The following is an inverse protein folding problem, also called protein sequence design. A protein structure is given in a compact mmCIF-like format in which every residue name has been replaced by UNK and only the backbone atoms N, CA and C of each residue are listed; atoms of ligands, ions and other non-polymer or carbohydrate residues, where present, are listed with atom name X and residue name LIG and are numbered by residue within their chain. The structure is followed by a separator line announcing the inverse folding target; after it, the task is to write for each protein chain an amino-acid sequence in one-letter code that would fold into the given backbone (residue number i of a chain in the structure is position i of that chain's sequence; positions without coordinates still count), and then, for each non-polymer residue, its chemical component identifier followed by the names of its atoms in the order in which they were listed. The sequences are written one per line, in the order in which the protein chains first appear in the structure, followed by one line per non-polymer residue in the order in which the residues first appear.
data_IF_461909185142
#
_entry.id   IF_461909185142
#
_cell.length_a   1.000
_cell.length_b   1.000
_cell.length_c   1.000
_cell.angle_alpha   90.00
_cell.angle_beta   90.00
_cell.angle_gamma   90.00
#
_symmetry.space_group_name_H-M   'P 1'
#
loop_
_entity.id
_entity.type
_entity.pdbx_description
1 polymer ?
#
# COMPACT_ATOMS: atom_id res chain seq x y z
N UNK A 1 18.75 11.62 8.63
CA UNK A 1 18.35 10.50 7.36
C UNK A 1 20.18 9.90 7.02
N UNK A 2 19.80 8.64 6.99
CA UNK A 2 21.36 8.24 6.87
C UNK A 2 21.18 8.18 4.95
N UNK A 3 21.98 8.77 4.10
CA UNK A 3 22.08 8.59 2.68
C UNK A 3 22.68 7.01 2.75
N UNK A 4 22.14 6.15 2.52
CA UNK A 4 21.76 5.05 2.16
C UNK A 4 21.33 4.48 0.50
N UNK A 5 21.62 3.83 -0.27
CA UNK A 5 20.97 3.74 -1.26
C UNK A 5 21.11 1.97 -2.02
N UNK A 6 20.37 1.24 -2.56
CA UNK A 6 20.25 0.18 -3.18
C UNK A 6 21.34 0.26 -4.50
N UNK A 7 21.55 -0.95 -4.71
CA UNK A 7 22.42 -1.47 -5.83
C UNK A 7 21.63 -0.89 -7.35
N UNK A 8 20.20 -0.48 -6.94
CA UNK A 8 19.73 -0.04 -8.04
C UNK A 8 19.55 1.53 -8.25
N UNK A 9 20.07 1.89 -6.74
CA UNK A 9 20.11 3.38 -7.00
C UNK A 9 19.13 4.30 -6.09
N UNK A 10 18.33 3.80 -5.63
CA UNK A 10 17.23 3.79 -4.74
C UNK A 10 17.41 3.86 -3.51
N UNK A 11 16.74 5.19 -2.82
CA UNK A 11 17.15 5.24 -1.67
C UNK A 11 16.78 4.37 -0.87
N UNK A 12 17.24 4.31 0.62
CA UNK A 12 17.09 3.20 1.41
C UNK A 12 17.03 4.30 2.84
N UNK A 13 15.53 4.45 3.33
CA UNK A 13 15.16 4.86 4.25
C UNK A 13 15.22 4.54 5.34
N UNK A 14 15.86 4.62 6.59
CA UNK A 14 15.56 3.68 8.01
C UNK A 14 15.08 4.84 9.28
N UNK A 15 13.73 4.41 9.67
CA UNK A 15 13.30 4.76 10.63
C UNK A 15 13.65 4.27 12.37
N UNK A 16 14.18 5.34 13.05
CA UNK A 16 14.37 4.74 14.32
C UNK A 16 13.61 5.76 15.11
N UNK A 17 13.50 6.81 15.26
CA UNK A 17 12.26 7.66 16.28
C UNK A 17 11.25 7.75 15.74
N UNK A 18 10.59 8.00 16.33
CA UNK A 18 8.53 8.84 16.14
C UNK A 18 8.64 9.61 16.84
N UNK A 19 7.94 10.16 15.79
CA UNK A 19 7.95 11.61 16.59
C UNK A 19 7.07 11.44 17.79
N UNK A 20 7.25 11.37 19.12
CA UNK A 20 6.41 11.42 19.90
C UNK A 20 6.11 12.49 20.98
N UNK A 21 4.90 12.92 20.87
CA UNK A 21 4.00 14.40 20.90
C UNK A 21 2.57 13.67 20.58
N UNK A 22 1.55 14.27 21.92
CA UNK A 22 0.28 13.89 21.58
C UNK A 22 -0.22 15.33 20.48
N UNK A 23 -1.22 15.28 19.55
CA UNK A 23 -0.89 16.05 19.17
C UNK A 23 -2.87 15.60 18.38
N UNK A 24 -4.06 17.16 19.02
CA UNK A 24 -4.98 16.56 18.01
C UNK A 24 -5.33 15.92 16.72
N UNK A 25 -6.08 14.65 16.48
CA UNK A 25 -6.22 14.17 15.63
C UNK A 25 -6.72 15.19 14.20
N UNK A 26 -5.84 15.38 12.80
CA UNK A 26 -6.26 15.79 11.67
C UNK A 26 -7.42 15.37 11.27
N UNK A 27 -7.86 16.39 11.08
CA UNK A 27 -8.96 15.82 10.23
C UNK A 27 -9.22 16.79 8.91
N UNK A 28 -9.26 16.45 7.75
CA UNK A 28 -9.04 16.42 6.72
C UNK A 28 -9.66 17.95 5.66
N UNK A 29 -9.69 18.59 5.26
CA UNK A 29 -10.45 20.12 5.06
C UNK A 29 -12.20 19.70 4.72
N UNK A 30 -12.72 19.98 5.23
CA UNK A 30 -14.41 19.85 4.65
C UNK A 30 -14.62 19.14 3.10
N UNK A 31 -15.40 18.08 3.32
CA UNK A 31 -15.75 17.47 2.14
C UNK A 31 -14.49 16.83 1.42
N UNK A 32 -13.05 16.67 1.80
CA UNK A 32 -12.06 16.14 1.53
C UNK A 32 -12.08 14.47 1.54
N UNK A 33 -12.54 13.47 2.49
CA UNK A 33 -13.14 12.02 2.34
C UNK A 33 -14.40 11.92 1.59
N UNK A 34 -14.99 12.70 1.46
CA UNK A 34 -16.27 12.68 0.68
C UNK A 34 -15.90 12.62 -0.98
N UNK A 35 -14.91 13.37 -1.42
CA UNK A 35 -14.10 13.65 -2.85
C UNK A 35 -13.75 12.34 -3.09
N UNK A 36 -13.10 11.93 -1.60
CA UNK A 36 -12.04 10.42 -2.38
C UNK A 36 -13.21 9.61 -2.45
N UNK A 37 -13.87 9.12 -1.28
CA UNK A 37 -15.05 8.34 -1.28
C UNK A 37 -15.89 8.38 -2.78
N UNK A 38 -16.30 9.56 -3.51
CA UNK A 38 -17.11 9.70 -4.47
C UNK A 38 -16.06 9.24 -5.74
N UNK A 39 -15.00 9.44 -5.90
CA UNK A 39 -13.82 8.77 -6.75
C UNK A 39 -13.91 7.58 -6.83
N UNK A 40 -13.60 7.20 -5.62
CA UNK A 40 -13.77 5.57 -5.19
C UNK A 40 -14.97 4.36 -5.83
N UNK A 41 -16.37 5.47 -5.31
CA UNK A 41 -17.52 4.82 -5.97
C UNK A 41 -17.41 5.25 -7.49
N UNK A 42 -17.07 5.80 -7.70
CA UNK A 42 -16.96 5.55 -9.50
C UNK A 42 -16.68 4.74 -10.15
N UNK A 43 -14.94 4.57 -9.82
CA UNK A 43 -14.58 3.50 -10.24
C UNK A 43 -14.54 1.92 -9.41
N UNK A 44 -14.82 1.96 -8.45
CA UNK A 44 -14.96 0.75 -8.12
C UNK A 44 -16.55 -0.12 -7.57
N UNK A 45 -17.56 0.91 -7.30
CA UNK A 45 -18.35 0.54 -6.88
C UNK A 45 -18.62 1.33 -5.17
N UNK A 46 -20.24 1.44 -4.84
CA UNK A 46 -20.77 1.86 -3.30
C UNK A 46 -20.23 1.21 -2.41
N UNK A 47 -19.59 1.68 -1.27
CA UNK A 47 -18.84 1.87 -0.28
C UNK A 47 -20.35 0.94 0.80
N UNK A 48 -19.63 0.08 1.36
CA UNK A 48 -20.45 -0.69 1.78
C UNK A 48 -20.14 -0.70 3.72
N UNK A 49 -18.95 -0.72 3.61
CA UNK A 49 -19.12 -0.37 5.29
C UNK A 49 -17.39 0.32 5.71
N UNK A 50 -17.18 0.99 6.78
CA UNK A 50 -16.20 1.71 7.30
C UNK A 50 -15.61 0.91 8.69
N UNK A 51 -14.08 0.51 8.40
CA UNK A 51 -13.71 0.47 9.29
C UNK A 51 -12.61 1.13 10.13
N UNK A 52 -13.37 1.95 11.01
CA UNK A 52 -12.86 3.34 12.12
C UNK A 52 -11.60 3.02 12.75
N UNK A 53 -10.91 4.10 13.10
CA UNK A 53 -9.47 3.72 13.65
C UNK A 53 -10.27 4.25 15.44
N UNK A 54 -10.49 3.06 16.05
CA UNK A 54 -10.06 3.18 17.79
C UNK A 54 -9.38 4.44 18.37
N UNK A 55 -8.13 4.34 18.10
CA UNK A 55 -6.94 5.07 18.80
C UNK A 55 -6.42 6.24 17.73
N UNK A 56 -6.97 7.22 17.76
CA UNK A 56 -6.37 8.30 16.71
C UNK A 56 -5.16 9.70 17.54
N UNK A 57 -4.20 8.64 17.77
CA UNK A 57 -2.61 9.39 17.83
C UNK A 57 -2.20 10.53 17.07
N UNK A 58 -2.46 10.37 16.45
CA UNK A 58 -1.77 11.56 15.18
C UNK A 58 -2.75 11.87 14.12
N UNK A 59 -3.15 10.97 13.16
CA UNK A 59 -4.18 11.20 12.27
C UNK A 59 -5.24 9.89 12.10
N UNK A 60 -6.15 10.26 12.10
CA UNK A 60 -7.34 10.00 11.83
C UNK A 60 -7.98 8.84 10.39
N UNK A 61 -7.53 7.90 10.49
CA UNK A 61 -7.44 6.76 9.12
C UNK A 61 -8.41 5.79 9.26
N UNK A 62 -9.32 5.85 8.71
CA UNK A 62 -10.45 5.39 8.38
C UNK A 62 -10.19 4.43 7.17
N UNK A 63 -10.56 2.87 7.25
CA UNK A 63 -10.50 1.74 6.26
C UNK A 63 -12.03 1.37 5.59
N UNK A 64 -12.35 2.61 4.33
CA UNK A 64 -13.44 1.66 3.65
C UNK A 64 -13.36 0.30 2.99
N UNK A 65 -14.84 -0.07 2.85
CA UNK A 65 -14.84 -1.49 2.41
C UNK A 65 -15.77 -1.48 0.97
N UNK A 66 -15.86 -2.08 0.04
CA UNK A 66 -16.16 -2.19 -1.07
C UNK A 66 -16.49 -3.17 -1.50
N UNK A 67 -17.73 -3.73 -1.84
CA UNK A 67 -17.84 -5.33 -1.16
C UNK A 67 -17.64 -5.30 -3.26
N UNK A 68 -17.38 -6.98 -3.41
CA UNK A 68 -17.45 -7.99 -5.00
C UNK A 68 -18.84 -7.16 -5.79
N UNK A 69 -18.26 -7.20 -6.68
CA UNK A 69 -19.71 -6.81 -7.36
C UNK A 69 -19.64 -7.53 -8.74
N UNK A 70 -20.07 -7.48 -10.11
CA UNK A 70 -20.03 -8.17 -11.40
C UNK A 70 -18.85 -7.37 -12.49
N UNK A 71 -18.76 -6.26 -11.76
CA UNK A 71 -17.60 -5.32 -12.76
C UNK A 71 -16.26 -5.84 -11.75
N UNK A 72 -16.46 -5.96 -10.58
CA UNK A 72 -14.90 -6.25 -9.67
C UNK A 72 -15.43 -7.54 -8.87
N UNK A 73 -14.74 -8.33 -9.53
CA UNK A 73 -15.62 -9.79 -8.27
C UNK A 73 -14.51 -9.89 -7.28
N UNK A 74 -13.77 -8.46 -6.84
CA UNK A 74 -13.14 -8.74 -5.30
C UNK A 74 -13.43 -7.84 -4.92
N UNK A 75 -13.34 -7.83 -3.43
CA UNK A 75 -13.20 -6.65 -2.03
C UNK A 75 -12.22 -5.44 -2.65
N UNK A 76 -12.28 -4.71 -2.08
CA UNK A 76 -11.39 -3.09 -2.70
C UNK A 76 -11.60 -2.47 -0.83
N UNK A 77 -10.50 -2.62 -0.29
CA UNK A 77 -10.27 -1.92 0.92
C UNK A 77 -9.58 -0.58 0.95
N UNK A 78 -10.00 0.72 1.40
CA UNK A 78 -9.10 1.73 0.85
C UNK A 78 -9.10 2.92 2.44
N UNK A 79 -7.93 3.45 2.37
CA UNK A 79 -7.94 4.26 3.46
C UNK A 79 -8.63 6.09 2.49
N UNK A 80 -9.04 6.29 4.18
CA UNK A 80 -9.00 8.31 3.99
C UNK A 80 -8.51 8.31 5.04
N UNK A 81 -7.50 9.63 4.89
CA UNK A 81 -7.03 10.27 6.14
C UNK A 81 -5.38 10.16 5.75
N UNK A 82 -5.05 9.72 5.04
CA UNK A 82 -3.37 9.35 4.90
C UNK A 82 -3.60 10.74 4.44
N UNK A 83 -4.01 11.41 3.28
CA UNK A 83 -3.73 12.45 2.75
C UNK A 83 -4.47 13.59 3.53
N UNK A 84 -4.81 13.57 5.03
CA UNK A 84 -5.17 14.87 5.57
C UNK A 84 -4.02 15.87 6.27
N UNK A 85 -2.86 15.44 5.86
CA UNK A 85 -1.75 15.70 5.98
C UNK A 85 -0.63 15.85 4.64
N UNK A 86 0.19 16.42 4.16
CA UNK A 86 1.16 16.70 3.24
C UNK A 86 2.24 15.87 4.17
N UNK A 87 2.76 14.48 3.14
CA UNK A 87 3.92 14.02 3.16
C UNK A 87 5.52 15.12 3.12
N UNK A 88 5.86 14.57 3.55
CA UNK A 88 7.23 15.12 3.24
C UNK A 88 8.35 14.66 2.30
N UNK A 89 7.77 15.30 0.95
CA UNK A 89 8.15 14.61 -0.23
C UNK A 89 9.45 15.24 -0.32
N UNK A 90 10.60 14.75 -1.52
CA UNK A 90 11.88 15.75 -1.90
C UNK A 90 11.54 16.59 -2.10
N UNK A 91 12.63 17.73 -2.33
CA UNK A 91 12.35 18.85 -3.86
C UNK A 91 12.21 18.04 -5.28
N UNK A 92 11.43 18.83 -5.71
CA UNK A 92 10.71 17.88 -6.99
C UNK A 92 9.83 16.91 -7.10
N UNK A 93 9.19 16.88 -5.90
CA UNK A 93 7.80 16.01 -6.15
C UNK A 93 7.05 16.63 -5.12
N UNK A 94 6.78 18.00 -4.96
CA UNK A 94 5.25 17.83 -4.08
C UNK A 94 4.27 17.83 -4.91
N UNK A 95 4.03 17.55 -6.28
CA UNK A 95 2.65 17.09 -6.56
C UNK A 95 2.45 15.33 -6.62
N UNK A 96 3.46 14.74 -5.30
CA UNK A 96 3.14 13.52 -4.84
C UNK A 96 2.82 13.81 -3.47
N UNK A 97 2.75 15.09 -2.46
CA UNK A 97 2.41 15.19 -1.09
C UNK A 97 1.51 14.46 -0.67
N UNK A 98 0.64 14.28 -1.37
CA UNK A 98 -0.62 13.20 -0.93
C UNK A 98 -1.01 12.11 -1.51
N UNK A 99 -1.43 11.33 -0.93
CA UNK A 99 -1.99 10.03 -1.31
C UNK A 99 -2.60 9.03 -0.66
N UNK A 100 -3.44 8.24 -1.00
CA UNK A 100 -4.26 6.87 -0.14
C UNK A 100 -3.98 5.65 -0.54
N UNK A 101 -3.97 5.01 0.03
CA UNK A 101 -4.13 3.93 0.08
C UNK A 101 -4.99 2.52 -0.38
N UNK A 102 -4.91 1.56 -1.34
CA UNK A 102 -6.02 0.74 -1.23
C UNK A 102 -5.24 -0.79 -1.54
N UNK A 103 -6.22 -2.03 -1.19
CA UNK A 103 -5.48 -3.18 -1.42
C UNK A 103 -7.25 -3.69 -2.08
N UNK A 104 -6.74 -4.83 -2.90
CA UNK A 104 -7.84 -5.69 -3.67
C UNK A 104 -7.99 -6.79 -3.31
N UNK A 105 -8.58 -8.07 -2.68
CA UNK A 105 -8.73 -9.04 -1.63
C UNK A 105 -9.95 -9.95 -2.39
N UNK A 106 -9.28 -11.46 -2.88
CA UNK A 106 -9.88 -12.28 -3.40
C UNK A 106 -11.48 -12.40 -2.81
N UNK A 107 -12.52 -12.73 -3.63
CA UNK A 107 -13.77 -12.47 -2.62
C UNK A 107 -14.11 -13.32 -1.75
N UNK A 108 -13.35 -14.72 -1.41
CA UNK A 108 -13.32 -15.31 -0.45
C UNK A 108 -12.64 -14.91 0.65
N UNK A 109 -11.95 -13.75 0.47
CA UNK A 109 -11.42 -13.32 1.85
C UNK A 109 -12.34 -12.79 2.82
N UNK A 110 -12.16 -12.90 4.57
CA UNK A 110 -12.93 -12.61 5.42
C UNK A 110 -13.06 -11.20 5.77
N UNK A 111 -13.87 -10.49 5.60
CA UNK A 111 -14.19 -9.36 5.96
C UNK A 111 -14.92 -8.97 7.20
N UNK A 112 -14.99 -9.00 8.25
CA UNK A 112 -15.52 -8.54 9.06
C UNK A 112 -15.03 -8.21 10.79
N UNK A 113 -15.26 -7.67 11.42
CA UNK A 113 -15.20 -7.58 13.14
C UNK A 113 -14.47 -9.17 13.74
N UNK A 114 -15.11 -9.83 13.30
CA UNK A 114 -14.83 -11.14 14.01
C UNK A 114 -13.95 -11.75 12.89
N UNK A 115 -13.99 -12.11 11.74
CA UNK A 115 -13.05 -12.23 11.19
C UNK A 115 -11.46 -11.66 11.31
N UNK A 116 -11.64 -10.35 11.79
CA UNK A 116 -10.64 -9.74 11.98
C UNK A 116 -9.54 -10.17 13.17
N UNK A 117 -10.36 -10.95 14.17
CA UNK A 117 -9.55 -11.41 15.21
C UNK A 117 -8.32 -12.55 14.68
N UNK A 118 -8.46 -13.00 13.56
CA UNK A 118 -7.31 -13.53 13.16
C UNK A 118 -6.97 -13.16 12.06
N UNK A 119 -5.27 -12.98 12.46
CA UNK A 119 -4.40 -12.13 12.20
C UNK A 119 -4.32 -12.24 10.61
N UNK A 120 -4.29 -13.67 9.87
CA UNK A 120 -4.86 -14.16 8.50
C UNK A 120 -5.66 -13.71 7.58
N UNK A 121 -6.49 -12.75 8.07
CA UNK A 121 -7.20 -11.79 7.43
C UNK A 121 -7.22 -10.52 7.64
N UNK A 122 -6.69 -9.68 8.89
CA UNK A 122 -6.34 -8.64 9.10
C UNK A 122 -5.39 -7.91 8.87
N UNK A 123 -3.79 -8.51 8.19
CA UNK A 123 -3.05 -7.99 8.39
C UNK A 123 -3.55 -6.80 6.94
N UNK A 124 -3.86 -7.13 6.00
CA UNK A 124 -3.95 -5.95 4.86
C UNK A 124 -4.80 -4.46 5.28
N UNK A 125 -5.59 -4.61 6.52
CA UNK A 125 -6.00 -3.44 7.19
C UNK A 125 -5.39 -2.94 7.87
N UNK A 126 -4.08 -3.96 8.24
CA UNK A 126 -3.54 -3.35 9.87
C UNK A 126 -2.02 -2.56 8.64
N UNK A 127 -1.80 -3.33 7.65
CA UNK A 127 -0.61 -2.47 6.62
C UNK A 127 -1.44 -1.22 5.91
N UNK A 128 -2.52 -1.30 5.74
CA UNK A 128 -3.41 0.00 5.24
C UNK A 128 -2.97 1.22 6.10
N UNK A 129 -3.37 0.97 7.81
CA UNK A 129 -3.40 2.06 8.40
C UNK A 129 -1.63 2.08 9.01
N UNK A 130 -0.61 1.02 9.03
CA UNK A 130 0.37 1.26 9.71
C UNK A 130 1.06 2.23 8.34
N UNK A 131 0.63 1.92 7.12
CA UNK A 131 1.64 2.51 5.78
C UNK A 131 0.91 4.23 5.98
N UNK A 132 -0.60 4.06 6.22
CA UNK A 132 -0.68 5.72 6.43
C UNK A 132 -0.29 6.42 7.43
N UNK A 133 0.08 6.08 8.32
CA UNK A 133 0.62 6.93 9.42
C UNK A 133 2.22 7.29 9.29
N UNK A 134 2.58 6.07 8.71
CA UNK A 134 4.63 5.83 8.32
C UNK A 134 5.01 7.51 7.84
N UNK A 135 4.38 7.96 6.87
CA UNK A 135 4.94 9.36 5.81
C UNK A 135 4.79 10.03 7.46
N UNK A 136 3.98 10.36 8.09
CA UNK A 136 3.77 11.37 9.00
C UNK A 136 4.15 11.23 10.38
N UNK A 137 4.31 9.41 11.19
CA UNK A 137 4.96 9.30 11.71
C UNK A 137 6.55 9.77 11.86
N UNK A 138 7.50 9.88 11.06
CA UNK A 138 8.77 9.48 10.51
C UNK A 138 9.33 10.73 9.44
N UNK A 139 8.44 11.53 9.07
CA UNK A 139 8.87 12.63 8.12
C UNK A 139 8.75 11.96 6.99
N UNK A 140 8.85 12.00 6.46
CA UNK A 140 8.47 10.55 4.88
C UNK A 140 7.83 10.39 4.17
N UNK A 141 7.83 9.89 2.78
CA UNK A 141 6.78 9.99 1.77
C UNK A 141 6.61 8.28 1.46
N UNK A 142 5.60 8.54 1.22
CA UNK A 142 5.13 6.87 0.14
C UNK A 142 4.73 7.22 -0.84
N UNK A 143 5.45 6.35 -2.28
CA UNK A 143 5.49 6.58 -3.18
C UNK A 143 5.51 5.57 -4.05
N UNK A 144 4.88 5.49 -6.04
CA UNK A 144 5.09 4.43 -6.71
C UNK A 144 6.74 3.63 -6.50
N UNK A 145 6.86 2.38 -6.80
CA UNK A 145 8.19 1.23 -6.19
C UNK A 145 8.64 1.64 -4.87
N UNK A 146 7.93 2.39 -3.62
CA UNK A 146 8.52 2.31 -2.52
C UNK A 146 8.13 0.78 -1.90
N UNK A 147 9.19 0.00 -1.12
CA UNK A 147 9.08 -1.54 -0.59
C UNK A 147 9.26 -1.73 0.64
N UNK A 148 8.30 -1.78 1.74
CA UNK A 148 8.63 -1.86 3.29
C UNK A 148 8.28 -3.09 3.58
N UNK A 149 9.39 -3.64 4.40
CA UNK A 149 9.75 -5.15 4.89
C UNK A 149 8.94 -4.91 6.06
N UNK A 150 8.31 -6.16 6.59
CA UNK A 150 7.86 -6.45 7.71
C UNK A 150 8.78 -6.51 8.73
N UNK A 151 9.60 -5.25 9.66
CA UNK A 151 10.52 -5.95 10.25
C UNK A 151 12.05 -5.45 9.65
N UNK A 152 12.95 -5.51 10.69
CA UNK A 152 14.19 -5.60 10.34
C UNK A 152 14.81 -6.46 11.52
N UNK A 153 14.80 -7.76 10.75
CA UNK A 153 14.79 -8.88 9.62
C UNK A 153 13.57 -9.06 9.59
N UNK A 154 13.08 -8.90 7.80
CA UNK A 154 11.54 -9.15 7.55
C UNK A 154 11.10 -10.29 8.11
N UNK A 155 9.94 -10.95 8.43
CA UNK A 155 9.57 -11.25 8.26
C UNK A 155 8.28 -11.30 7.65
N UNK A 156 7.26 -12.80 7.94
CA UNK A 156 5.98 -13.03 7.28
C UNK A 156 5.35 -12.43 7.59
N UNK A 157 4.24 -11.48 6.23
CA UNK A 157 3.07 -10.64 6.78
C UNK A 157 1.68 -11.04 7.17
N UNK A 158 1.67 -12.47 7.49
CA UNK A 158 0.94 -13.58 8.34
C UNK A 158 0.83 -15.34 7.97
N UNK A 159 0.53 -15.85 9.04
CA UNK A 159 0.67 -16.77 9.62
C UNK A 159 0.59 -17.62 8.04
N UNK A 160 -0.51 -17.49 7.39
CA UNK A 160 -0.75 -17.47 5.94
C UNK A 160 -0.06 -17.45 4.58
N UNK A 161 1.00 -16.50 4.58
CA UNK A 161 1.79 -16.63 4.04
C UNK A 161 3.22 -16.12 4.17
N UNK A 162 3.96 -16.72 3.02
CA UNK A 162 5.96 -16.07 3.32
C UNK A 162 6.10 -14.96 2.62
N UNK A 163 5.58 -14.10 2.18
CA UNK A 163 5.68 -12.78 1.87
C UNK A 163 5.77 -12.56 3.26
N UNK A 164 6.72 -11.27 2.68
CA UNK A 164 7.36 -10.53 4.14
C UNK A 164 7.71 -9.07 3.91
N UNK A 165 6.81 -8.03 2.79
CA UNK A 165 6.66 -7.34 2.81
C UNK A 165 6.03 -6.56 1.26
N UNK A 166 5.96 -5.07 1.61
CA UNK A 166 4.79 -4.98 0.35
C UNK A 166 5.64 -3.66 -0.48
N UNK A 167 5.49 -3.91 -1.92
CA UNK A 167 5.56 -2.97 -2.70
C UNK A 167 4.36 -1.76 -2.87
N UNK A 168 4.47 -0.43 -3.28
CA UNK A 168 3.48 0.68 -3.15
C UNK A 168 3.46 0.81 -5.24
N UNK A 169 2.39 0.21 -5.81
CA UNK A 169 2.04 0.10 -7.16
C UNK A 169 0.96 0.79 -7.74
N UNK A 170 0.75 2.06 -8.92
CA UNK A 170 -0.81 2.32 -9.56
C UNK A 170 -1.53 0.89 -9.77
N UNK A 171 -2.77 0.49 -9.33
CA UNK A 171 -3.53 -0.42 -9.56
C UNK A 171 -3.77 -0.42 -11.67
N UNK A 172 -4.00 -1.83 -11.68
CA UNK A 172 -3.91 -2.09 -13.28
C UNK A 172 -5.08 -2.16 -13.79
N UNK A 173 -5.88 -2.83 -13.11
CA UNK A 173 -7.54 -3.37 -13.33
C UNK A 173 -8.14 -2.43 -13.13
N UNK A 174 -8.40 -1.36 -12.56
CA UNK A 174 -8.95 -0.27 -13.06
C UNK A 174 -8.58 0.96 -14.32
N UNK A 175 -8.83 1.55 -14.76
CA UNK A 175 -8.93 2.64 -15.84
C UNK A 175 -8.11 3.81 -15.55
N UNK A 176 -7.43 4.22 -16.12
CA UNK A 176 -6.60 5.09 -15.76
C UNK A 176 -6.75 6.59 -15.50
N UNK A 177 -7.91 6.77 -15.50
CA UNK A 177 -8.56 8.03 -14.67
C UNK A 177 -8.53 7.96 -13.52
N UNK A 178 -8.35 7.04 -12.36
CA UNK A 178 -8.24 6.64 -11.35
C UNK A 178 -7.27 6.80 -10.45
N UNK A 179 -6.31 6.88 -11.28
CA UNK A 179 -5.03 7.23 -10.48
C UNK A 179 -4.65 8.24 -10.16
N UNK A 180 -5.39 9.53 -10.26
CA UNK A 180 -5.60 11.10 -9.54
C UNK A 180 -6.26 11.57 -9.65
N UNK A 181 -6.81 11.98 -8.53
CA UNK A 181 -8.33 12.84 -7.78
C UNK A 181 -7.42 13.99 -7.83
N UNK A 182 -7.80 15.42 -8.54
CA UNK A 182 -7.78 16.41 -8.18
C UNK A 182 -8.97 17.06 -6.97
N UNK A 183 -7.65 17.68 -6.07
CA UNK A 183 -8.92 17.83 -4.76
C UNK A 183 -9.14 19.79 -5.42
N UNK A 184 -8.14 20.49 -5.81
CA UNK A 184 -8.20 21.83 -5.76
C UNK A 184 -7.44 22.14 -7.00
N UNK A 185 -6.84 23.61 -6.69
CA UNK A 185 -6.04 23.76 -7.73
C UNK A 185 -4.55 23.95 -7.93
N UNK A 186 -4.18 23.39 -6.71
CA UNK A 186 -3.08 22.94 -6.36
C UNK A 186 -2.77 21.60 -5.98
N UNK A 187 -3.67 20.98 -4.79
CA UNK A 187 -3.63 19.73 -4.94
C UNK A 187 -4.34 18.60 -5.32
N UNK A 188 -3.40 17.25 -5.70
CA UNK A 188 -3.96 16.13 -6.04
C UNK A 188 -3.61 14.72 -4.83
N UNK A 189 -5.00 13.83 -5.08
CA UNK A 189 -4.34 12.63 -4.23
C UNK A 189 -3.92 11.71 -5.29
N UNK A 190 -2.87 11.32 -5.24
CA UNK A 190 -2.37 9.52 -5.67
C UNK A 190 -2.89 8.56 -5.15
N UNK A 191 -3.21 7.58 -6.00
CA UNK A 191 -3.70 5.90 -5.31
C UNK A 191 -2.80 4.91 -5.40
N UNK A 192 -2.36 4.40 -4.66
CA UNK A 192 -1.32 3.18 -4.48
C UNK A 192 -1.76 1.56 -4.09
N UNK A 193 -1.69 1.01 -4.62
CA UNK A 193 -2.08 -0.71 -4.06
C UNK A 193 -1.20 -1.16 -3.52
N UNK A 194 -1.51 -1.99 -2.35
CA UNK A 194 -0.55 -2.37 -1.72
C UNK A 194 -0.46 -4.01 -2.04
N UNK A 195 0.82 -4.22 -2.68
CA UNK A 195 1.33 -5.35 -3.24
C UNK A 195 2.52 -6.65 -2.77
N UNK A 196 1.76 -7.45 -2.01
CA UNK A 196 2.48 -8.25 -1.02
C UNK A 196 3.80 -8.83 -1.76
N UNK A 197 5.14 -8.85 -1.59
CA UNK A 197 6.13 -9.00 -2.25
C UNK A 197 7.02 -10.37 -0.87
N UNK A 198 7.89 -11.36 -1.81
CA UNK A 198 8.43 -12.34 -1.39
C UNK A 198 9.80 -11.43 -1.06
N UNK A 199 10.37 -11.80 -0.09
CA UNK A 199 12.21 -11.46 -0.13
C UNK A 199 12.93 -11.87 -1.00
N UNK A 200 12.72 -12.51 -2.09
CA UNK A 200 13.53 -12.79 -2.69
C UNK A 200 13.20 -11.76 -4.01
N UNK A 201 12.21 -11.10 -4.11
CA UNK A 201 10.90 -10.09 -4.63
C UNK A 201 11.64 -8.88 -4.50
N UNK A 202 11.73 -8.38 -2.81
CA UNK A 202 12.45 -7.13 -2.30
C UNK A 202 13.98 -7.32 -2.87
N UNK A 203 14.69 -8.11 -2.43
CA UNK A 203 16.05 -8.43 -2.90
C UNK A 203 16.43 -8.39 -4.44
N UNK A 204 15.51 -8.98 -4.97
CA UNK A 204 15.73 -8.56 -6.64
C UNK A 204 15.26 -6.69 -6.91
N UNK A 205 14.15 -6.34 -6.61
CA UNK A 205 13.84 -4.94 -6.89
C UNK A 205 14.80 -4.20 -6.15
N UNK A 206 15.86 -4.57 -4.85
CA UNK A 206 16.97 -3.33 -4.74
C UNK A 206 18.87 -3.92 -5.67
N UNK A 207 18.68 -5.12 -5.93
CA UNK A 207 19.30 -5.22 -6.47
C UNK A 207 19.36 -4.71 -7.86
N UNK A 208 18.33 -4.60 -8.81
CA UNK A 208 17.20 -4.11 -10.21
C UNK A 208 16.76 -3.29 -10.59
N UNK A 209 16.28 -2.80 -9.14
CA UNK A 209 15.52 -1.51 -9.41
C UNK A 209 13.64 -1.75 -10.04
N UNK A 210 12.79 -1.10 -9.84
CA UNK A 210 11.52 -1.22 -9.57
C UNK A 210 10.54 -2.18 -11.43
N UNK A 211 11.29 -1.19 -12.15
CA UNK A 211 10.94 -1.73 -13.55
C UNK A 211 11.39 -3.06 -14.07
N UNK A 212 12.39 -3.85 -13.49
CA UNK A 212 12.99 -4.76 -13.80
C UNK A 212 12.28 -5.98 -13.08
N UNK A 213 11.03 -5.44 -11.97
CA UNK A 213 10.60 -5.98 -11.13
C UNK A 213 9.08 -6.34 -11.60
N UNK A 214 8.73 -4.99 -12.21
CA UNK A 214 7.46 -5.14 -12.67
C UNK A 214 7.28 -5.97 -13.99
N UNK A 215 8.11 -5.81 -14.75
CA UNK A 215 8.79 -6.95 -15.73
C UNK A 215 8.63 -7.96 -15.53
N UNK A 216 9.19 -8.37 -14.62
CA UNK A 216 8.63 -10.17 -13.91
C UNK A 216 6.85 -10.48 -13.56
N UNK A 217 6.64 -9.26 -12.70
CA UNK A 217 4.82 -9.01 -13.02
C UNK A 217 3.99 -9.21 -14.21
N UNK A 218 4.31 -8.74 -15.10
CA UNK A 218 3.84 -8.69 -16.43
C UNK A 218 3.97 -9.47 -17.00
N UNK A 219 4.81 -10.68 -17.15
CA UNK A 219 4.87 -11.57 -17.74
C UNK A 219 4.59 -12.93 -16.86
N UNK A 220 4.18 -12.68 -15.77
CA UNK A 220 3.35 -13.69 -15.07
C UNK A 220 2.01 -13.29 -14.34
N UNK A 221 1.51 -12.35 -15.15
CA UNK A 221 -0.14 -11.70 -14.98
C UNK A 221 -0.24 -10.89 -13.43
N UNK A 222 0.94 -10.94 -12.55
CA UNK A 222 0.75 -10.18 -11.29
C UNK A 222 -0.12 -8.72 -11.43
N UNK A 223 -1.12 -8.67 -10.36
CA UNK A 223 -1.68 -7.31 -10.32
C UNK A 223 -1.72 -6.91 -9.24
N UNK A 224 -2.55 -5.61 -8.63
CA UNK A 224 -3.09 -5.19 -7.30
C UNK A 224 -4.23 -6.41 -6.69
N UNK A 225 -4.67 -7.75 -7.65
CA UNK A 225 -5.80 -8.46 -6.59
C UNK A 225 -4.58 -9.42 -5.90
N UNK A 226 -4.86 -9.38 -4.38
CA UNK A 226 -4.05 -10.63 -3.82
C UNK A 226 -3.92 -11.66 -4.00
N UNK A 227 -2.69 -12.41 -4.03
CA UNK A 227 -3.02 -13.98 -3.99
C UNK A 227 -2.00 -14.44 -3.43
N UNK A 228 -2.14 -15.14 -1.87
CA UNK A 228 -0.61 -15.62 -0.90
C UNK A 228 -0.51 -16.80 -1.50
N UNK A 229 -1.13 -17.30 -2.49
CA UNK A 229 -0.67 -18.60 -2.86
C UNK A 229 0.13 -18.42 -4.45
N UNK A 230 0.74 -16.91 -4.94
CA UNK A 230 1.08 -17.13 -6.39
C UNK A 230 2.58 -17.41 -6.20
N UNK A 231 3.09 -18.22 -7.41
CA UNK A 231 4.75 -18.03 -7.41
C UNK A 231 5.23 -16.69 -7.35
N UNK A 232 6.26 -16.89 -6.43
CA UNK A 232 8.09 -16.18 -6.09
C UNK A 232 8.28 -15.76 -7.78
N UNK A 233 8.61 -14.68 -8.07
CA UNK A 233 8.71 -14.20 -9.63
C UNK A 233 10.66 -14.32 -9.68
N UNK A 234 10.95 -14.40 -8.69
CA UNK A 234 12.26 -14.27 -8.10
C UNK A 234 13.08 -15.47 -7.73
N UNK A 235 12.38 -16.42 -7.51
CA UNK A 235 12.78 -17.96 -7.11
C UNK A 235 13.60 -18.53 -7.86
N UNK A 236 14.87 -18.56 -7.62
CA UNK A 236 15.74 -19.59 -8.10
C UNK A 236 14.82 -20.99 -8.55
N UNK A 237 14.96 -21.58 -9.88
CA UNK A 237 14.96 -22.85 -10.12
C UNK A 237 15.71 -23.77 -9.41
N UNK A 238 15.62 -24.82 -8.92
CA UNK A 238 16.28 -26.00 -8.52
C UNK A 238 17.38 -26.66 -9.51
N UNK A 239 16.92 -26.78 -11.02
CA UNK A 239 17.75 -27.45 -12.23
C UNK A 239 18.87 -26.07 -12.42
N UNK A 240 19.05 -24.77 -11.88
CA UNK A 240 20.65 -24.08 -12.19
C UNK A 240 21.25 -24.94 -11.60
N UNK A 241 21.37 -25.78 -10.80
CA UNK A 241 22.58 -26.22 -9.56
C UNK A 241 23.64 -27.68 -10.55
N UNK A 242 22.77 -27.53 -11.52
CA UNK A 242 23.24 -29.00 -12.41
C UNK A 242 23.45 -28.89 -14.02
N UNK A 243 24.02 -27.26 -13.92
CA UNK A 243 24.43 -27.32 -15.39
C UNK A 243 25.74 -26.04 -14.86
N UNK A 244 26.53 -26.02 -13.65
CA UNK A 244 27.69 -25.82 -13.58
C UNK A 244 28.71 -26.73 -13.36
#
# INVERSE_FOLDING_TARGET
MTNEYSKSGDPIYRYKDKETGWRPPTYGEEGWSEKIEEHMERYYGTVDSVFHEVLSDFIHIDVHHIKPSARHPYHVLFTTGMSYLPMNTPEGREDYRFAELMVCLPPEWQISDEAFKNQSNYWPVYWLKMLARLPHEHHTWLGQGHTIPNGDPAEPLADNTAMDGIILLPPIRVEAGFHTLRMNEEDSVRFYSLIPLYGEEMNFKLNKGSDALTDKFDKQGISELVDIGRKNTCKRSWFSFWKG
#
